data_IF_059299870681
#
_entry.id   IF_059299870681
#
_cell.length_a   1.000
_cell.length_b   1.000
_cell.length_c   1.000
_cell.angle_alpha   90.00
_cell.angle_beta   90.00
_cell.angle_gamma   90.00
#
_symmetry.space_group_name_H-M   'P 1'
#
loop_
_entity.id
_entity.type
_entity.pdbx_description
1 polymer ?
#
# COMPACT_ATOMS: atom_id res chain seq x y z
N UNK A 1 7.23 -2.59 2.13
CA UNK A 1 6.02 -1.79 3.24
C UNK A 1 4.73 -2.14 2.99
N UNK A 2 4.30 -1.19 2.36
CA UNK A 2 2.55 -1.29 2.10
C UNK A 2 2.21 -2.35 1.84
N UNK A 3 2.85 -3.69 0.87
CA UNK A 3 1.86 -4.80 1.13
C UNK A 3 1.98 -5.22 2.04
N UNK A 4 2.70 -5.54 3.02
CA UNK A 4 2.52 -6.47 4.38
C UNK A 4 2.31 -5.70 5.60
N UNK A 5 1.99 -4.02 5.28
CA UNK A 5 0.83 -3.55 6.18
C UNK A 5 -0.53 -4.08 5.53
N UNK A 6 -1.23 -3.51 4.31
CA UNK A 6 -2.18 -4.09 3.37
C UNK A 6 -2.40 -5.45 4.16
N UNK A 7 -1.45 -6.61 4.22
CA UNK A 7 -1.79 -7.75 5.13
C UNK A 7 -2.46 -7.79 6.40
N UNK A 8 -1.51 -6.93 6.94
CA UNK A 8 -2.16 -6.69 8.66
C UNK A 8 -3.49 -6.41 8.77
N UNK A 9 -3.86 -5.21 7.97
CA UNK A 9 -4.49 -4.61 7.90
C UNK A 9 -6.13 -5.63 7.52
N UNK A 10 -5.75 -7.03 6.49
CA UNK A 10 -6.41 -7.68 5.99
C UNK A 10 -7.01 -8.89 7.41
N UNK A 11 -5.89 -9.48 8.29
CA UNK A 11 -5.92 -9.81 9.39
C UNK A 11 -6.76 -9.46 9.97
N UNK A 12 -6.58 -7.91 10.17
CA UNK A 12 -7.14 -7.34 11.33
C UNK A 12 -8.68 -7.32 10.83
N UNK A 13 -9.52 -6.89 9.69
CA UNK A 13 -10.31 -7.35 8.83
C UNK A 13 -11.69 -8.40 9.14
N UNK A 14 -10.35 -9.82 8.66
CA UNK A 14 -10.84 -11.30 9.49
C UNK A 14 -10.95 -11.47 10.53
N UNK A 15 -9.92 -10.90 11.86
CA UNK A 15 -10.29 -10.92 13.19
C UNK A 15 -11.77 -10.13 13.47
N UNK A 16 -11.96 -9.14 12.92
CA UNK A 16 -13.18 -8.38 13.55
C UNK A 16 -14.31 -8.97 13.20
N UNK A 17 -14.53 -9.77 12.21
CA UNK A 17 -15.55 -10.23 11.80
C UNK A 17 -16.89 -9.55 11.63
N UNK A 18 -17.89 -10.32 12.06
CA UNK A 18 -18.92 -9.01 12.12
C UNK A 18 -19.12 -8.28 14.22
N UNK A 19 -18.36 -8.07 14.66
CA UNK A 19 -17.96 -7.86 15.67
C UNK A 19 -18.54 -6.41 15.43
N UNK A 20 -19.04 -5.35 16.10
CA UNK A 20 -19.95 -4.51 16.39
C UNK A 20 -18.66 -3.37 17.77
N UNK A 21 -19.30 -2.30 17.42
CA UNK A 21 -19.22 -0.97 18.30
C UNK A 21 -17.43 -0.48 17.99
N UNK A 22 -17.13 0.88 18.44
CA UNK A 22 -16.36 1.47 17.81
C UNK A 22 -14.92 1.27 17.80
N UNK A 23 -14.47 0.54 18.27
CA UNK A 23 -13.40 -0.10 17.71
C UNK A 23 -13.15 -1.01 16.87
N UNK A 24 -13.82 -2.10 16.52
CA UNK A 24 -14.03 -3.15 15.13
C UNK A 24 -14.60 -2.01 14.02
N UNK A 25 -15.64 -1.06 14.35
CA UNK A 25 -15.95 0.22 13.00
C UNK A 25 -14.94 0.87 12.82
N UNK A 26 -13.80 1.31 13.63
CA UNK A 26 -12.86 2.07 13.56
C UNK A 26 -11.58 1.18 12.58
N UNK A 27 -11.13 -0.02 13.00
CA UNK A 27 -10.33 -1.07 12.35
C UNK A 27 -10.95 -1.08 11.07
N UNK A 28 -12.40 -1.60 10.54
CA UNK A 28 -12.82 -1.28 9.44
C UNK A 28 -12.79 -0.13 8.30
N UNK A 29 -12.86 0.95 8.70
CA UNK A 29 -12.34 2.25 8.31
C UNK A 29 -11.40 2.51 8.08
N UNK A 30 -10.48 2.48 8.88
CA UNK A 30 -8.98 2.21 9.01
C UNK A 30 -8.84 1.21 7.74
N UNK A 31 -9.13 -0.04 7.36
CA UNK A 31 -8.14 -0.74 6.65
C UNK A 31 -8.68 -0.39 5.18
N UNK A 32 -10.10 0.21 5.17
CA UNK A 32 -10.90 0.66 4.08
C UNK A 32 -9.93 1.70 3.65
N UNK A 33 -9.64 2.67 4.45
CA UNK A 33 -8.70 3.70 3.88
C UNK A 33 -7.67 3.40 3.01
N UNK A 34 -6.38 2.98 3.87
CA UNK A 34 -5.43 1.80 3.71
C UNK A 34 -5.26 1.19 2.19
N UNK A 35 -6.43 0.20 1.81
CA UNK A 35 -6.80 -0.31 0.61
C UNK A 35 -7.19 1.05 -0.52
N UNK A 36 -7.74 1.63 -0.24
CA UNK A 36 -8.47 2.68 -1.07
C UNK A 36 -7.28 3.67 -1.45
N UNK A 37 -6.26 4.40 -0.80
CA UNK A 37 -5.68 5.56 -0.87
C UNK A 37 -4.11 4.99 -0.69
N UNK A 38 -3.49 3.87 0.20
CA UNK A 38 -2.04 4.23 0.38
C UNK A 38 -2.31 3.00 -0.47
N UNK A 39 -2.81 1.02 -0.24
CA UNK A 39 -1.96 0.68 -1.27
C UNK A 39 -1.77 0.91 -2.57
N UNK A 40 -2.95 1.03 -2.85
CA UNK A 40 -2.66 1.88 -4.41
C UNK A 40 -1.44 2.63 -5.09
N UNK A 41 -0.42 3.12 -4.13
CA UNK A 41 0.62 3.94 -4.23
C UNK A 41 1.69 2.85 -4.49
N UNK A 42 1.51 1.37 -4.35
CA UNK A 42 2.88 0.82 -4.68
C UNK A 42 2.54 0.01 -6.57
N UNK A 43 1.57 0.50 -6.67
CA UNK A 43 1.21 0.15 -8.35
C UNK A 43 2.66 0.39 -9.54
N UNK A 44 2.60 2.10 -9.66
CA UNK A 44 3.48 2.84 -10.19
C UNK A 44 5.17 2.44 -9.86
N UNK A 45 5.17 1.80 -8.79
CA UNK A 45 6.78 1.29 -8.37
C UNK A 45 6.94 0.38 -8.50
N UNK A 46 5.49 -0.37 -8.49
CA UNK A 46 6.16 -2.08 -9.22
C UNK A 46 6.53 -2.11 -10.70
N UNK A 47 5.58 -1.20 -11.37
CA UNK A 47 5.61 -0.74 -12.56
C UNK A 47 6.87 -0.61 -13.39
N UNK A 48 7.47 0.13 -12.67
CA UNK A 48 9.13 0.82 -12.42
C UNK A 48 9.82 -0.41 -12.51
N UNK A 49 9.83 -1.08 -11.55
CA UNK A 49 10.40 -2.66 -11.03
C UNK A 49 10.29 -3.90 -12.14
N UNK A 50 9.42 -3.52 -12.97
CA UNK A 50 8.64 -4.82 -13.67
C UNK A 50 9.48 -4.59 -15.17
N UNK A 51 9.19 -3.16 -15.39
CA UNK A 51 10.33 -2.52 -16.83
C UNK A 51 11.60 -2.57 -16.74
N UNK A 52 12.35 -3.00 -15.38
CA UNK A 52 13.56 -2.26 -15.15
C UNK A 52 13.95 -0.72 -15.70
N UNK A 53 13.28 0.17 -15.08
CA UNK A 53 13.23 1.34 -15.86
C UNK A 53 14.39 1.94 -15.41
N UNK A 54 15.41 2.65 -16.14
CA UNK A 54 16.78 2.81 -16.33
C UNK A 54 16.63 4.64 -16.60
N UNK A 55 15.79 5.41 -15.94
CA UNK A 55 15.62 6.68 -15.77
C UNK A 55 16.73 7.37 -15.20
N UNK A 56 17.05 6.73 -14.14
CA UNK A 56 18.33 7.03 -13.31
C UNK A 56 19.49 6.53 -13.56
N UNK A 57 20.16 5.50 -14.48
CA UNK A 57 20.86 4.70 -15.05
C UNK A 57 21.71 5.67 -15.79
N UNK A 58 20.59 6.61 -16.67
CA UNK A 58 20.69 6.82 -18.26
C UNK A 58 20.77 8.41 -17.11
N UNK A 59 20.73 8.75 -16.44
CA UNK A 59 20.99 10.44 -15.84
C UNK A 59 22.81 10.57 -16.01
N UNK A 60 23.23 11.90 -17.28
CA UNK A 60 25.20 12.63 -16.94
C UNK A 60 24.62 13.72 -16.17
N UNK A 61 25.85 13.29 -15.68
CA UNK A 61 26.45 14.31 -14.36
C UNK A 61 26.55 15.57 -14.86
N UNK A 62 27.12 15.46 -16.60
CA UNK A 62 26.77 16.88 -16.85
C UNK A 62 25.63 17.79 -17.10
N UNK A 63 24.13 17.07 -17.08
CA UNK A 63 23.07 17.53 -16.89
C UNK A 63 22.76 18.37 -15.72
N UNK A 64 23.19 18.34 -14.53
CA UNK A 64 22.79 19.24 -12.93
C UNK A 64 24.45 19.64 -12.93
#
# INVERSE_FOLDING_TARGET
GHVVIAWMWLEQLLAAGAQEGGFYDGKRAAARYFFRYELPRTGPQFDLLARRDRTTLEMEDAWF
#
